data_IF_915008923599
#
_entry.id   IF_915008923599
#
_cell.length_a   1.000
_cell.length_b   1.000
_cell.length_c   1.000
_cell.angle_alpha   90.00
_cell.angle_beta   90.00
_cell.angle_gamma   90.00
#
_symmetry.space_group_name_H-M   'P 1'
#
loop_
_entity.id
_entity.type
_entity.pdbx_description
1 polymer ?
#
# COMPACT_ATOMS: atom_id res chain seq x y z
N UNK A 1 -0.53 1.70 9.72
CA UNK A 1 -1.16 0.05 9.09
C UNK A 1 -0.99 0.25 7.24
N UNK A 2 -0.53 -1.05 6.83
CA UNK A 2 -1.35 -1.12 5.94
C UNK A 2 -2.23 -1.92 5.39
N UNK A 3 -3.08 -1.53 3.86
CA UNK A 3 -4.46 -2.28 3.99
C UNK A 3 -4.10 -3.25 2.98
N UNK A 4 -4.15 -4.58 2.92
CA UNK A 4 -4.10 -5.96 2.80
C UNK A 4 -5.43 -6.62 2.01
N UNK A 5 -5.52 -6.98 1.19
CA UNK A 5 -6.75 -7.76 0.45
C UNK A 5 -6.66 -9.09 -0.04
N UNK A 6 -7.60 -9.82 0.36
CA UNK A 6 -7.33 -11.67 -0.47
C UNK A 6 -8.33 -11.99 -1.43
N UNK A 7 -8.49 -13.24 -1.69
CA UNK A 7 -9.55 -13.79 -2.48
C UNK A 7 -8.94 -15.01 -1.75
N UNK A 8 -9.89 -15.81 -1.24
CA UNK A 8 -9.37 -17.47 -1.28
C UNK A 8 -9.25 -18.27 -2.27
N UNK A 9 -9.03 -19.61 -1.96
CA UNK A 9 -9.24 -20.61 -3.14
C UNK A 9 -10.63 -21.30 -3.07
N UNK A 10 -10.70 -22.46 -4.01
CA UNK A 10 -11.69 -22.61 -4.38
C UNK A 10 -11.28 -24.26 -3.31
N UNK A 11 -10.24 -24.69 -2.48
CA UNK A 11 -9.71 -26.15 -2.61
C UNK A 11 -10.77 -26.82 -1.29
N UNK A 12 -11.32 -26.04 -0.25
CA UNK A 12 -12.66 -26.56 0.23
C UNK A 12 -13.67 -27.22 -0.39
N UNK A 13 -14.36 -26.35 -1.38
CA UNK A 13 -15.25 -27.02 -2.36
C UNK A 13 -15.23 -27.48 -3.10
N UNK A 14 -14.03 -28.08 -3.41
CA UNK A 14 -13.52 -28.65 -4.63
C UNK A 14 -12.77 -30.28 -3.98
N UNK A 15 -12.73 -30.00 -2.60
CA UNK A 15 -12.52 -31.58 -1.87
C UNK A 15 -11.20 -31.49 -2.30
N UNK A 16 -10.36 -30.62 -2.45
CA UNK A 16 -8.68 -30.46 -2.62
C UNK A 16 -8.00 -30.22 -1.04
N UNK A 17 -8.74 -30.73 -0.54
CA UNK A 17 -8.07 -30.27 1.17
C UNK A 17 -7.57 -31.59 1.32
N UNK A 18 -5.97 -31.79 2.10
CA UNK A 18 -4.80 -32.52 2.42
C UNK A 18 -5.89 -33.16 4.01
N UNK A 19 -5.50 -34.32 4.35
CA UNK A 19 -5.97 -34.96 5.08
C UNK A 19 -5.97 -34.06 6.48
N UNK A 20 -6.81 -33.57 6.99
CA UNK A 20 -6.65 -32.81 8.86
C UNK A 20 -6.86 -33.79 10.00
N UNK A 21 -6.71 -33.02 11.36
CA UNK A 21 -7.04 -33.62 12.41
C UNK A 21 -8.78 -34.09 12.48
N UNK A 22 -9.67 -33.37 11.94
CA UNK A 22 -10.62 -33.29 12.07
C UNK A 22 -11.26 -34.00 10.44
N UNK A 23 -12.34 -34.85 10.52
CA UNK A 23 -13.03 -35.23 9.07
C UNK A 23 -13.76 -33.87 8.38
N UNK A 24 -13.19 -34.36 7.17
CA UNK A 24 -13.67 -32.95 6.74
C UNK A 24 -15.71 -33.29 6.39
N UNK A 25 -16.37 -33.77 6.92
CA UNK A 25 -18.21 -33.75 7.28
C UNK A 25 -18.11 -33.04 8.19
N UNK A 26 -17.51 -32.65 8.90
CA UNK A 26 -17.08 -32.24 10.09
C UNK A 26 -16.76 -30.13 9.84
N UNK A 27 -16.20 -30.07 8.65
CA UNK A 27 -15.64 -28.60 8.61
C UNK A 27 -16.96 -28.22 7.72
N UNK A 28 -16.69 -26.82 7.85
CA UNK A 28 -17.43 -25.76 7.01
C UNK A 28 -17.02 -24.46 6.55
N UNK A 29 -17.22 -23.54 6.20
CA UNK A 29 -16.86 -22.27 5.79
C UNK A 29 -17.82 -21.17 6.11
N UNK A 30 -16.89 -20.63 7.15
CA UNK A 30 -17.63 -19.37 7.70
C UNK A 30 -18.32 -18.26 7.37
N UNK A 31 -18.85 -17.45 7.82
CA UNK A 31 -19.12 -16.20 6.60
C UNK A 31 -17.71 -15.24 6.35
N UNK A 32 -16.47 -15.43 6.80
CA UNK A 32 -15.25 -15.00 7.00
C UNK A 32 -14.61 -15.76 6.26
N UNK A 33 -15.02 -16.85 5.17
CA UNK A 33 -14.32 -17.53 4.36
C UNK A 33 -13.40 -18.44 5.22
N UNK A 34 -13.58 -18.68 6.14
CA UNK A 34 -12.38 -19.61 7.23
C UNK A 34 -13.20 -20.77 7.64
N UNK A 35 -12.19 -21.67 7.00
CA UNK A 35 -12.00 -23.04 7.18
C UNK A 35 -12.43 -23.23 9.34
N UNK A 36 -14.31 -23.85 9.45
CA UNK A 36 -14.27 -23.99 10.70
C UNK A 36 -14.56 -25.41 11.11
N UNK A 37 -15.04 -25.85 12.56
CA UNK A 37 -15.09 -26.98 12.58
C UNK A 37 -16.64 -27.27 13.61
N UNK A 38 -17.62 -27.81 12.94
CA UNK A 38 -18.79 -27.85 13.71
C UNK A 38 -18.21 -28.96 15.34
N UNK A 39 -17.50 -29.84 14.94
CA UNK A 39 -17.08 -30.18 16.42
C UNK A 39 -16.39 -29.61 17.01
N UNK A 40 -15.11 -29.01 16.65
CA UNK A 40 -15.19 -28.04 18.02
C UNK A 40 -15.78 -27.40 18.41
N UNK A 41 -16.88 -26.41 17.60
CA UNK A 41 -18.07 -25.20 17.67
C UNK A 41 -18.79 -26.01 19.21
N UNK A 42 -19.25 -26.92 19.02
CA UNK A 42 -20.11 -27.81 19.69
C UNK A 42 -19.72 -28.55 20.71
N UNK A 43 -18.44 -28.75 20.90
CA UNK A 43 -17.73 -29.04 22.48
C UNK A 43 -17.46 -28.04 23.09
N UNK A 44 -17.17 -26.93 22.52
CA UNK A 44 -17.05 -25.57 22.92
C UNK A 44 -18.53 -24.77 23.75
N UNK A 45 -19.63 -25.14 23.06
CA UNK A 45 -21.02 -24.70 23.66
C UNK A 45 -21.02 -25.79 25.13
N UNK A 46 -20.65 -27.15 24.54
CA UNK A 46 -21.38 -28.19 25.73
C UNK A 46 -20.17 -28.10 26.66
N UNK A 47 -19.03 -27.77 26.99
CA UNK A 47 -18.02 -27.59 28.10
C UNK A 47 -17.66 -26.55 29.08
N UNK A 48 -17.74 -25.30 28.13
CA UNK A 48 -17.39 -24.05 28.50
C UNK A 48 -15.79 -23.97 28.13
N UNK A 49 -15.35 -23.11 28.20
CA UNK A 49 -13.99 -22.98 27.96
C UNK A 49 -12.81 -23.33 28.61
N UNK A 50 -12.74 -23.67 30.09
CA UNK A 50 -11.81 -24.02 30.94
C UNK A 50 -11.54 -25.76 30.42
N UNK A 51 -12.92 -26.42 30.45
CA UNK A 51 -13.30 -27.86 30.16
C UNK A 51 -12.81 -28.39 29.05
N UNK A 52 -13.25 -27.25 27.81
CA UNK A 52 -12.86 -27.58 26.37
C UNK A 52 -11.24 -27.49 26.65
N UNK A 53 -10.23 -26.34 27.02
CA UNK A 53 -9.01 -25.99 26.48
C UNK A 53 -8.64 -27.78 27.50
N UNK A 54 -8.97 -28.02 28.19
CA UNK A 54 -8.68 -29.23 29.04
C UNK A 54 -8.39 -30.60 28.38
N UNK A 55 -9.29 -30.65 27.39
CA UNK A 55 -9.74 -31.79 26.52
C UNK A 55 -10.01 -31.49 25.00
N UNK A 56 -9.96 -30.65 24.27
CA UNK A 56 -9.88 -30.48 22.68
C UNK A 56 -8.43 -29.06 22.76
N UNK A 57 -8.04 -28.29 23.28
CA UNK A 57 -7.16 -27.43 23.48
C UNK A 57 -6.00 -28.17 22.54
N UNK A 58 -5.32 -29.50 22.48
CA UNK A 58 -4.51 -29.92 21.40
C UNK A 58 -5.01 -29.94 19.80
N UNK A 59 -6.26 -30.78 20.07
CA UNK A 59 -6.41 -31.11 18.85
C UNK A 59 -7.40 -29.38 17.90
N UNK A 60 -7.55 -28.60 18.90
CA UNK A 60 -7.86 -27.12 18.29
C UNK A 60 -6.71 -26.50 17.78
N UNK A 61 -5.26 -26.87 18.21
CA UNK A 61 -4.50 -26.11 17.72
C UNK A 61 -3.69 -26.61 16.39
N UNK A 62 -3.76 -28.18 16.66
CA UNK A 62 -3.48 -29.22 15.82
C UNK A 62 -4.53 -28.72 14.70
N UNK A 63 -5.61 -28.59 14.72
CA UNK A 63 -6.69 -28.08 13.41
C UNK A 63 -6.23 -27.07 13.00
N UNK A 64 -6.21 -25.95 13.63
CA UNK A 64 -5.47 -24.55 13.04
C UNK A 64 -4.29 -24.60 12.52
N UNK A 65 -3.62 -25.17 12.95
CA UNK A 65 -2.38 -25.03 12.14
C UNK A 65 -2.44 -25.63 10.78
N UNK A 66 -3.31 -27.16 10.59
CA UNK A 66 -3.66 -27.38 9.49
C UNK A 66 -4.25 -26.78 8.62
N UNK A 67 -5.21 -25.67 9.32
CA UNK A 67 -6.11 -24.91 8.00
C UNK A 67 -5.13 -23.66 7.38
N UNK A 68 -3.83 -23.33 8.12
CA UNK A 68 -2.80 -22.48 6.91
C UNK A 68 -2.15 -23.45 6.07
N UNK A 69 -2.13 -24.88 6.05
CA UNK A 69 -1.59 -25.35 4.99
C UNK A 69 -2.65 -26.89 4.50
N UNK A 70 -3.64 -26.12 4.63
CA UNK A 70 -4.93 -27.20 4.56
C UNK A 70 -4.85 -27.58 2.69
N UNK A 71 -4.05 -26.79 2.01
CA UNK A 71 -4.45 -27.32 0.37
C UNK A 71 -2.77 -26.81 0.20
N UNK A 72 -2.71 -26.58 -1.49
CA UNK A 72 -1.33 -26.31 -2.25
C UNK A 72 -1.44 -24.23 -2.04
N UNK A 73 -2.30 -23.67 -1.47
CA UNK A 73 -2.29 -22.67 -1.80
C UNK A 73 -2.14 -21.78 0.08
N UNK A 74 -1.05 -21.12 0.33
CA UNK A 74 -0.94 -20.70 1.57
C UNK A 74 -1.61 -19.66 1.90
N UNK A 75 -1.92 -20.28 3.08
CA UNK A 75 -3.25 -19.46 3.95
C UNK A 75 -4.73 -19.68 3.40
N UNK A 76 -5.22 -20.46 2.40
CA UNK A 76 -6.03 -20.90 1.57
C UNK A 76 -6.64 -19.70 0.76
N UNK A 77 -5.29 -18.96 0.39
CA UNK A 77 -5.52 -18.20 -0.64
C UNK A 77 -4.97 -17.72 -1.68
N UNK A 78 -6.07 -17.74 -2.99
CA UNK A 78 -5.46 -17.74 -4.59
C UNK A 78 -4.60 -16.28 -4.68
N UNK A 79 -4.87 -15.24 -3.63
CA UNK A 79 -4.74 -13.91 -4.19
C UNK A 79 -4.50 -13.26 -2.91
N UNK A 80 -2.99 -12.70 -2.43
CA UNK A 80 -3.05 -11.76 -1.01
C UNK A 80 -2.07 -10.98 -1.78
N UNK A 81 -2.60 -9.59 -1.31
CA UNK A 81 -2.29 -8.15 -2.03
C UNK A 81 -2.20 -7.09 -1.10
N UNK A 82 -0.74 -6.80 -0.85
CA UNK A 82 -0.85 -5.32 -0.04
C UNK A 82 -0.92 -4.04 -0.69
N UNK A 83 -2.44 -3.75 -0.59
CA UNK A 83 -2.40 -2.50 -1.63
C UNK A 83 -1.59 -1.13 -1.40
N UNK A 84 -1.56 -1.01 0.17
CA UNK A 84 -0.60 0.47 0.45
C UNK A 84 -1.41 0.67 1.47
N UNK A 85 -1.61 1.65 2.40
CA UNK A 85 -2.48 2.52 3.27
C UNK A 85 -3.58 3.53 2.46
N UNK A 86 -4.50 4.12 3.31
CA UNK A 86 -5.59 4.75 3.59
C UNK A 86 -5.18 5.92 2.63
N UNK A 87 -4.12 6.65 2.61
CA UNK A 87 -3.98 7.87 2.05
C UNK A 87 -3.23 7.48 0.53
N UNK A 88 -2.78 6.47 0.36
CA UNK A 88 -2.72 6.20 -0.87
C UNK A 88 -3.92 5.72 -1.67
N UNK A 89 -4.56 5.20 -1.22
CA UNK A 89 -6.63 4.86 -1.66
C UNK A 89 -7.19 6.20 -1.59
N UNK A 90 -7.08 7.07 -0.86
CA UNK A 90 -7.73 8.63 -1.07
C UNK A 90 -6.90 9.39 -1.98
N UNK A 91 -5.75 9.17 -2.06
CA UNK A 91 -5.20 9.71 -3.32
C UNK A 91 -5.89 9.29 -4.40
N UNK A 92 -6.05 7.98 -4.91
CA UNK A 92 -6.51 6.87 -5.99
C UNK A 92 -7.69 7.44 -6.46
N UNK A 93 -8.94 7.66 -5.58
CA UNK A 93 -9.96 7.70 -5.14
C UNK A 93 -10.52 9.48 -5.83
N UNK A 94 -9.16 10.45 -5.38
CA UNK A 94 -8.95 11.75 -5.99
C UNK A 94 -9.41 11.30 -7.33
N UNK A 95 -8.15 10.85 -7.81
CA UNK A 95 -8.09 10.65 -9.29
C UNK A 95 -9.26 10.07 -10.08
N UNK A 96 -9.84 9.17 -9.29
CA UNK A 96 -10.48 8.57 -10.08
C UNK A 96 -12.15 9.23 -10.06
N UNK A 97 -12.25 10.67 -9.49
CA UNK A 97 -13.20 11.49 -9.25
C UNK A 97 -13.27 12.09 -10.08
N UNK A 98 -14.15 13.14 -10.56
CA UNK A 98 -14.68 14.09 -11.76
C UNK A 98 -14.35 15.17 -10.62
N UNK A 99 -14.12 16.96 -11.31
CA UNK A 99 -14.10 17.75 -10.30
C UNK A 99 -15.39 18.23 -10.15
N UNK A 100 -16.70 17.63 -10.99
CA UNK A 100 -18.00 17.95 -10.00
C UNK A 100 -18.58 16.70 -9.22
N UNK A 101 -17.48 15.67 -8.38
CA UNK A 101 -17.67 15.24 -7.62
C UNK A 101 -18.63 13.49 -8.03
N UNK A 102 -18.92 13.22 -9.13
CA UNK A 102 -19.11 12.15 -9.86
C UNK A 102 -18.25 10.89 -10.14
N UNK A 103 -17.90 9.94 -9.63
CA UNK A 103 -16.66 9.35 -10.17
C UNK A 103 -17.26 8.71 -11.87
N UNK A 104 -16.91 8.69 -12.65
CA UNK A 104 -16.41 8.33 -13.97
C UNK A 104 -16.30 6.97 -13.90
N UNK A 105 -15.46 6.26 -13.00
CA UNK A 105 -15.58 4.71 -12.92
C UNK A 105 -16.08 4.93 -10.95
N UNK A 106 -17.38 4.81 -11.32
CA UNK A 106 -18.05 4.22 -10.08
C UNK A 106 -17.72 2.99 -9.34
N UNK A 107 -17.89 1.98 -10.15
CA UNK A 107 -17.45 0.38 -9.33
C UNK A 107 -15.74 0.16 -9.04
N UNK A 108 -15.31 1.15 -9.86
CA UNK A 108 -13.56 0.87 -9.30
C UNK A 108 -13.58 1.36 -8.13
N UNK A 109 -14.14 2.92 -8.12
CA UNK A 109 -14.39 4.02 -6.87
C UNK A 109 -15.11 2.95 -5.26
N UNK A 110 -16.16 2.30 -6.05
CA UNK A 110 -17.03 1.76 -4.99
C UNK A 110 -16.27 0.61 -4.26
N UNK A 111 -15.06 0.14 -4.96
CA UNK A 111 -14.11 -1.13 -4.56
C UNK A 111 -13.23 -0.72 -3.55
N UNK A 112 -12.96 0.43 -3.51
CA UNK A 112 -11.92 0.99 -2.32
C UNK A 112 -12.87 0.92 -1.00
N UNK A 113 -11.94 0.41 -0.21
CA UNK A 113 -12.87 0.47 1.14
C UNK A 113 -12.29 1.63 2.25
N UNK A 114 -13.34 2.09 2.86
CA UNK A 114 -13.20 3.06 3.84
C UNK A 114 -12.36 2.60 5.07
N UNK A 115 -12.72 1.35 5.04
CA UNK A 115 -11.66 1.16 6.47
C UNK A 115 -10.79 -0.08 6.57
N UNK A 116 -10.27 -0.94 7.49
CA UNK A 116 -9.68 -2.10 7.47
C UNK A 116 -10.49 -3.54 6.73
N UNK A 117 -11.53 -3.57 6.98
CA UNK A 117 -12.88 -4.38 6.46
C UNK A 117 -13.61 -3.79 5.70
N UNK A 118 -14.10 -5.12 5.13
CA UNK A 118 -15.04 -4.94 3.29
C UNK A 118 -15.21 -5.99 2.52
N UNK A 119 -15.99 -6.26 2.15
CA UNK A 119 -16.03 -7.16 1.21
C UNK A 119 -16.45 -6.72 -0.05
N UNK A 120 -15.95 -6.42 -0.77
CA UNK A 120 -16.34 -6.41 -2.80
C UNK A 120 -16.92 -8.15 -3.65
N UNK A 121 -17.89 -8.24 -3.92
CA UNK A 121 -18.80 -8.58 -4.15
C UNK A 121 -18.60 -9.39 -5.38
N UNK A 122 -18.27 -10.72 -5.98
CA UNK A 122 -17.70 -11.25 -7.34
C UNK A 122 -18.71 -10.61 -8.20
N UNK A 123 -20.10 -10.83 -8.20
CA UNK A 123 -20.66 -10.24 -9.07
C UNK A 123 -20.58 -8.93 -9.99
N UNK A 124 -19.62 -8.01 -9.29
CA UNK A 124 -19.15 -7.04 -9.47
C UNK A 124 -17.70 -6.72 -10.51
N UNK A 125 -17.31 -8.00 -10.02
CA UNK A 125 -15.72 -7.65 -10.11
C UNK A 125 -15.16 -7.70 -12.18
N UNK A 126 -16.30 -8.37 -12.71
CA UNK A 126 -15.79 -8.47 -14.53
C UNK A 126 -15.97 -6.69 -14.70
N UNK A 127 -17.17 -6.45 -14.29
CA UNK A 127 -17.49 -4.76 -14.51
C UNK A 127 -16.33 -3.63 -13.81
N UNK A 128 -15.98 -3.95 -13.00
CA UNK A 128 -14.83 -3.13 -12.40
C UNK A 128 -13.36 -3.12 -12.93
N UNK A 129 -12.95 -4.29 -13.36
CA UNK A 129 -12.09 -4.73 -14.27
C UNK A 129 -11.86 -3.66 -15.68
N UNK A 130 -12.95 -3.99 -16.43
CA UNK A 130 -13.18 -3.31 -17.50
C UNK A 130 -13.68 -1.67 -16.98
N UNK A 131 -13.92 -1.43 -15.94
CA UNK A 131 -13.78 0.18 -14.88
C UNK A 131 -11.96 0.95 -15.43
N UNK A 132 -11.29 -0.71 -14.56
CA UNK A 132 -10.25 0.03 -14.30
C UNK A 132 -9.27 -0.11 -15.64
N UNK A 133 -9.38 -1.05 -16.63
CA UNK A 133 -8.23 -1.27 -17.99
C UNK A 133 -8.78 0.19 -18.81
N UNK A 134 -9.88 0.50 -18.64
CA UNK A 134 -10.57 1.88 -19.09
C UNK A 134 -9.51 3.08 -18.64
N UNK A 135 -10.05 3.60 -17.03
CA UNK A 135 -9.17 4.22 -16.74
C UNK A 135 -7.27 4.06 -17.37
N UNK A 136 -6.51 2.99 -17.19
CA UNK A 136 -5.40 3.25 -17.65
C UNK A 136 -5.11 3.33 -18.64
N UNK A 137 -6.41 3.16 -19.85
CA UNK A 137 -6.02 3.44 -21.52
C UNK A 137 -6.14 5.03 -21.44
N UNK A 138 -7.34 5.88 -20.58
CA UNK A 138 -7.70 6.90 -21.07
C UNK A 138 -6.58 8.02 -20.11
N UNK A 139 -5.76 7.41 -19.38
CA UNK A 139 -4.82 7.91 -18.36
C UNK A 139 -3.77 7.48 -18.28
N UNK A 140 -3.27 6.92 -19.30
CA UNK A 140 -1.56 6.83 -20.10
C UNK A 140 -0.54 8.42 -19.73
N UNK A 141 -1.11 9.01 -19.28
CA UNK A 141 0.02 10.19 -19.07
C UNK A 141 -0.98 11.06 -17.87
N UNK A 142 0.17 11.61 -17.05
CA UNK A 142 -0.70 12.15 -15.57
C UNK A 142 0.27 13.61 -15.11
N UNK A 143 -0.18 14.65 -14.76
CA UNK A 143 0.54 15.63 -14.28
C UNK A 143 1.35 15.05 -12.91
N UNK A 144 2.54 15.62 -12.77
CA UNK A 144 3.75 15.34 -11.48
C UNK A 144 4.19 15.96 -10.96
N UNK A 145 5.36 15.75 -10.24
CA UNK A 145 6.76 16.27 -10.03
C UNK A 145 7.47 15.20 -10.23
N UNK A 146 8.94 15.83 -10.92
CA UNK A 146 10.05 15.01 -10.56
C UNK A 146 11.13 15.73 -9.61
N UNK A 147 11.59 15.09 -8.93
CA UNK A 147 13.08 15.50 -8.17
C UNK A 147 14.25 15.26 -8.96
N UNK A 148 14.88 16.45 -9.49
CA UNK A 148 16.08 16.19 -10.80
C UNK A 148 17.21 16.34 -9.59
N UNK A 149 18.39 16.13 -9.99
CA UNK A 149 19.63 16.15 -9.26
C UNK A 149 20.48 17.25 -10.64
N UNK A 150 20.36 18.30 -10.54
CA UNK A 150 21.01 19.59 -11.50
C UNK A 150 22.15 19.30 -11.79
N UNK A 151 22.92 18.87 -11.50
CA UNK A 151 24.80 18.46 -12.09
C UNK A 151 24.32 17.39 -12.94
N UNK A 152 23.60 16.37 -13.22
CA UNK A 152 23.53 14.99 -14.07
C UNK A 152 22.32 14.89 -14.60
N UNK A 153 21.15 15.68 -14.56
CA UNK A 153 19.67 16.11 -14.63
C UNK A 153 18.86 13.97 -14.87
N UNK A 154 19.62 13.41 -13.78
CA UNK A 154 18.93 12.04 -13.48
C UNK A 154 17.58 12.87 -12.35
N UNK A 155 16.81 11.89 -12.86
CA UNK A 155 15.55 11.83 -12.57
C UNK A 155 15.64 10.91 -11.15
N UNK A 156 15.78 11.77 -9.47
CA UNK A 156 15.88 10.83 -8.26
C UNK A 156 14.65 10.42 -8.31
N UNK A 157 13.32 10.43 -8.02
CA UNK A 157 12.29 10.57 -7.70
C UNK A 157 11.10 11.22 -8.56
N UNK A 158 10.17 10.71 -8.63
CA UNK A 158 8.66 11.45 -9.41
C UNK A 158 7.35 10.97 -8.88
N UNK A 159 6.58 11.81 -8.54
CA UNK A 159 5.29 11.56 -7.67
C UNK A 159 4.30 12.53 -8.05
N UNK A 160 3.17 11.98 -8.76
CA UNK A 160 1.80 11.83 -9.09
C UNK A 160 1.30 13.14 -8.47
N UNK A 161 0.37 13.96 -9.19
CA UNK A 161 0.16 15.23 -8.18
C UNK A 161 -0.98 14.53 -7.67
N UNK A 162 -1.61 14.82 -6.78
CA UNK A 162 -1.89 14.56 -5.27
C UNK A 162 -2.24 13.19 -4.37
N UNK A 163 -0.70 12.65 -5.15
CA UNK A 163 0.17 11.61 -4.46
C UNK A 163 0.64 11.63 -2.83
N UNK A 164 1.06 12.60 -2.86
CA UNK A 164 1.53 13.43 -1.22
C UNK A 164 2.69 12.30 -1.12
N UNK A 165 3.85 12.09 -1.74
CA UNK A 165 4.73 10.61 -1.47
C UNK A 165 5.58 11.08 -0.33
N UNK A 166 5.81 10.26 0.87
CA UNK A 166 6.86 10.03 1.75
C UNK A 166 7.72 9.40 0.86
N UNK A 167 9.00 10.31 0.91
CA UNK A 167 10.48 9.18 0.66
C UNK A 167 11.14 8.44 1.33
N UNK A 168 10.61 8.92 2.69
CA UNK A 168 11.32 8.88 4.02
C UNK A 168 11.10 9.06 5.18
N UNK A 169 10.83 8.46 6.26
CA UNK A 169 10.10 8.44 7.90
C UNK A 169 11.14 7.80 8.27
N UNK A 170 11.83 8.12 9.66
CA UNK A 170 12.43 7.33 10.85
C UNK A 170 12.18 8.38 11.87
N UNK A 171 12.42 8.16 13.54
CA UNK A 171 12.12 8.67 14.60
C UNK A 171 12.79 10.28 15.09
N UNK A 172 12.95 10.58 13.52
CA UNK A 172 14.19 12.26 13.56
C UNK A 172 13.21 12.99 12.65
N UNK A 173 13.20 12.35 11.35
CA UNK A 173 12.81 13.36 10.35
C UNK A 173 12.10 12.50 9.16
N UNK A 174 10.91 13.19 8.77
CA UNK A 174 10.20 12.58 7.66
C UNK A 174 10.49 13.81 6.33
N UNK A 175 10.23 13.13 4.91
CA UNK A 175 10.48 14.21 4.15
C UNK A 175 9.99 13.09 2.32
N UNK A 176 9.62 14.30 2.08
CA UNK A 176 8.54 13.75 0.78
C UNK A 176 8.01 15.00 0.00
N UNK A 177 7.39 14.31 -1.08
CA UNK A 177 6.56 15.41 -2.11
C UNK A 177 5.61 16.02 -1.74
N UNK A 178 5.27 17.30 -1.96
CA UNK A 178 4.01 17.82 -1.44
C UNK A 178 3.89 18.78 -2.88
N UNK A 179 2.26 19.01 -3.31
CA UNK A 179 2.38 19.89 -4.48
C UNK A 179 3.41 20.48 -5.28
N UNK A 180 4.52 21.19 -5.41
CA UNK A 180 5.57 21.73 -5.72
C UNK A 180 6.74 21.96 -5.36
N UNK A 181 6.77 21.06 -4.18
CA UNK A 181 8.28 20.70 -3.51
C UNK A 181 8.36 19.82 -2.56
N UNK A 182 9.73 19.47 -2.11
CA UNK A 182 9.69 18.34 -1.15
C UNK A 182 9.19 19.25 0.75
N UNK A 183 8.88 18.40 1.27
CA UNK A 183 8.26 18.93 2.60
C UNK A 183 9.78 18.22 3.28
N UNK A 184 10.27 18.89 4.38
CA UNK A 184 10.94 18.37 5.40
C UNK A 184 10.67 18.56 6.90
N UNK A 185 10.03 17.36 7.22
CA UNK A 185 9.43 17.44 8.62
C UNK A 185 10.32 17.02 9.86
N UNK A 186 10.81 17.69 10.82
CA UNK A 186 11.39 17.15 11.56
C UNK A 186 10.72 17.19 13.01
N UNK A 187 10.53 15.61 13.59
CA UNK A 187 10.15 15.53 14.38
C UNK A 187 10.26 15.89 15.97
N UNK A 188 11.43 16.43 16.37
CA UNK A 188 11.73 16.96 17.97
C UNK A 188 10.96 18.09 17.69
N UNK A 189 11.24 19.13 16.58
CA UNK A 189 11.25 20.77 16.87
C UNK A 189 9.82 20.59 15.97
N UNK A 190 8.77 19.74 15.33
CA UNK A 190 7.94 20.22 15.04
C UNK A 190 7.28 20.91 14.14
N UNK A 191 8.97 21.34 13.60
CA UNK A 191 9.13 22.08 12.11
C UNK A 191 8.96 21.80 10.76
N UNK A 192 8.13 22.10 9.91
CA UNK A 192 7.98 21.92 8.64
C UNK A 192 8.85 22.79 7.48
N UNK A 193 9.65 22.31 6.72
CA UNK A 193 10.22 22.59 5.61
C UNK A 193 9.67 22.91 4.45
N UNK A 194 10.06 23.34 3.63
CA UNK A 194 9.31 23.00 2.15
C UNK A 194 10.47 23.67 1.43
N UNK A 195 10.58 23.09 0.06
CA UNK A 195 12.03 23.15 -0.76
C UNK A 195 11.54 22.55 -1.90
N UNK A 196 11.76 23.95 -3.32
CA UNK A 196 11.70 23.59 -4.79
C UNK A 196 12.96 23.43 -5.30
N UNK A 197 13.51 24.00 -4.55
CA UNK A 197 15.54 24.14 -5.13
C UNK A 197 16.07 24.03 -3.40
N UNK A 198 17.50 22.92 -3.44
CA UNK A 198 17.93 22.94 -2.31
C UNK A 198 19.39 22.29 -2.82
N UNK A 199 20.27 21.99 -1.61
CA UNK A 199 21.69 21.33 -1.96
C UNK A 199 21.58 20.59 -0.89
N UNK A 200 22.52 19.29 -1.14
CA UNK A 200 22.77 18.17 -0.58
C UNK A 200 24.52 18.26 -0.34
N UNK A 201 25.13 18.34 1.20
CA UNK A 201 26.31 17.91 1.55
C UNK A 201 26.58 17.29 2.20
N UNK A 202 27.84 16.37 2.55
CA UNK A 202 28.54 15.11 3.01
C UNK A 202 28.24 16.15 4.75
N UNK A 203 28.65 15.34 5.95
CA UNK A 203 28.56 15.60 6.91
C UNK A 203 29.55 15.06 7.72
N UNK A 204 31.26 15.84 7.74
CA UNK A 204 31.98 15.50 8.18
C UNK A 204 32.83 14.42 9.67
N UNK A 205 31.18 14.59 9.96
CA UNK A 205 31.20 13.64 11.41
C UNK A 205 30.61 12.09 11.08
N UNK A 206 29.82 12.19 9.83
CA UNK A 206 28.85 10.84 9.57
C UNK A 206 28.90 10.27 8.49
N UNK A 207 29.55 8.98 8.15
CA UNK A 207 30.33 8.21 7.03
C UNK A 207 28.36 8.53 6.27
N UNK A 208 27.22 8.43 6.61
CA UNK A 208 26.12 8.39 5.73
C UNK A 208 25.10 9.74 5.76
N UNK A 209 25.08 10.56 6.89
CA UNK A 209 24.87 11.29 7.36
C UNK A 209 24.94 13.02 6.00
N UNK A 210 23.81 13.42 5.73
CA UNK A 210 23.91 14.82 4.67
C UNK A 210 23.67 15.81 5.38
N UNK A 211 24.05 16.88 4.68
CA UNK A 211 23.49 18.21 5.15
C UNK A 211 22.68 19.17 3.97
N UNK A 212 21.57 19.23 4.15
CA UNK A 212 20.69 20.14 3.14
C UNK A 212 20.30 20.92 3.78
N UNK A 213 21.06 22.32 2.70
CA UNK A 213 20.59 23.79 2.57
C UNK A 213 19.78 24.00 2.02
N UNK A 214 18.74 24.60 2.45
CA UNK A 214 17.22 24.71 1.41
C UNK A 214 17.46 26.48 1.49
N UNK A 215 17.55 26.63 -0.23
CA UNK A 215 17.79 28.21 -0.49
C UNK A 215 16.48 28.86 -0.88
N UNK A 216 15.80 29.44 0.15
CA UNK A 216 14.39 30.12 0.08
C UNK A 216 14.77 31.24 -1.00
N UNK A 217 14.16 31.02 -1.83
CA UNK A 217 14.30 32.03 -3.10
C UNK A 217 12.63 33.03 -2.85
N UNK A 218 12.42 33.68 -1.92
CA UNK A 218 11.81 35.01 -1.25
C UNK A 218 11.90 35.94 -1.97
N UNK A 219 11.18 36.48 -3.30
CA UNK A 219 11.04 37.12 -3.86
C UNK A 219 11.01 38.86 -2.88
N UNK A 220 11.71 38.74 -1.40
CA UNK A 220 11.70 39.80 -0.93
C UNK A 220 13.22 40.11 -0.44
N UNK A 221 14.05 39.41 -0.80
CA UNK A 221 15.32 39.46 -0.56
C UNK A 221 15.94 39.22 1.18
N UNK A 222 14.96 38.12 1.66
CA UNK A 222 15.48 37.43 3.14
C UNK A 222 15.88 36.09 2.73
N UNK A 223 16.92 35.96 2.42
CA UNK A 223 17.55 34.29 2.16
C UNK A 223 17.46 34.00 3.83
N UNK A 224 16.87 32.92 4.55
CA UNK A 224 16.89 32.46 5.48
C UNK A 224 17.36 31.02 4.84
N UNK A 225 18.25 30.74 5.30
CA UNK A 225 19.23 29.33 4.70
C UNK A 225 18.23 28.47 6.29
N UNK A 226 17.84 27.20 5.33
CA UNK A 226 17.31 26.82 6.35
C UNK A 226 18.89 24.89 6.27
N UNK A 227 19.08 24.85 7.43
CA UNK A 227 19.94 23.49 7.64
C UNK A 227 19.54 22.07 8.40
N UNK A 228 19.26 21.01 7.46
CA UNK A 228 18.68 20.05 7.93
C UNK A 228 19.26 19.01 7.99
N UNK A 229 19.98 18.52 8.61
CA UNK A 229 20.77 16.75 8.71
C UNK A 229 19.67 15.32 8.76
N UNK A 230 19.88 15.10 7.52
CA UNK A 230 19.14 13.51 6.86
C UNK A 230 20.06 12.43 7.60
N UNK A 231 19.56 11.00 8.28
CA UNK A 231 20.58 10.04 8.18
C UNK A 231 20.83 9.52 7.20
N UNK A 232 20.44 9.83 5.56
CA UNK A 232 21.08 9.32 4.95
C UNK A 232 20.81 10.32 3.53
N UNK A 233 21.92 10.51 2.55
CA UNK A 233 21.04 10.88 0.94
C UNK A 233 20.31 10.30 0.50
N UNK A 234 19.55 11.31 0.39
CA UNK A 234 18.24 11.53 -1.04
C UNK A 234 18.22 10.60 -2.13
N UNK A 235 19.29 10.58 -2.86
CA UNK A 235 19.56 9.31 -3.46
C UNK A 235 20.97 8.45 -3.21
N UNK A 236 21.00 7.71 -2.93
CA UNK A 236 22.04 6.32 -2.63
C UNK A 236 23.02 6.38 -3.32
N UNK A 237 22.81 5.99 -4.59
CA UNK A 237 22.81 5.69 -6.10
C UNK A 237 24.16 7.08 -6.71
N UNK A 238 23.66 8.38 -6.17
CA UNK A 238 24.44 9.66 -6.42
C UNK A 238 26.14 9.70 -5.76
N UNK A 239 27.02 9.86 -6.23
CA UNK A 239 28.25 10.46 -5.49
C UNK A 239 27.51 11.23 -4.61
N UNK A 240 27.70 10.84 -3.33
CA UNK A 240 27.28 11.86 -2.20
C UNK A 240 28.52 12.54 -1.28
N UNK A 241 29.74 12.14 -1.65
CA UNK A 241 31.02 12.65 -1.60
C UNK A 241 31.00 14.01 -1.29
N UNK A 242 30.29 15.16 -2.30
CA UNK A 242 30.83 16.36 -3.15
C UNK A 242 29.00 16.28 -2.81
N UNK A 243 29.18 18.07 -2.92
CA UNK A 243 27.84 19.23 -2.46
C UNK A 243 26.74 18.61 -4.27
N UNK A 244 26.03 18.54 -4.06
CA UNK A 244 24.86 18.31 -4.85
C UNK A 244 23.78 19.17 -4.89
N UNK A 245 23.02 19.31 -5.67
CA UNK A 245 22.11 20.14 -6.30
C UNK A 245 20.79 19.56 -7.13
N UNK A 246 19.64 19.58 -6.01
CA UNK A 246 18.49 19.24 -6.66
C UNK A 246 17.32 20.43 -6.78
N UNK A 247 16.54 20.26 -7.60
CA UNK A 247 14.85 21.08 -8.02
C UNK A 247 14.08 20.21 -8.23
N UNK A 248 12.91 20.38 -7.89
CA UNK A 248 11.75 19.95 -7.88
C UNK A 248 10.87 20.68 -9.21
N UNK A 249 10.74 19.89 -10.12
CA UNK A 249 10.32 20.17 -11.32
C UNK A 249 8.42 19.68 -11.98
N UNK A 250 7.76 20.31 -12.51
CA UNK A 250 6.28 19.70 -12.81
C UNK A 250 7.06 19.04 -13.72
N UNK A 251 6.11 18.39 -14.13
CA UNK A 251 6.07 16.98 -15.45
C UNK A 251 4.93 16.28 -15.69
N UNK A 252 4.88 15.85 -16.57
CA UNK A 252 4.10 15.02 -17.44
C UNK A 252 4.99 13.42 -17.41
N UNK A 253 4.17 12.67 -16.19
CA UNK A 253 4.85 11.25 -15.97
C UNK A 253 3.74 10.04 -17.06
N UNK A 254 4.34 9.07 -17.12
CA UNK A 254 3.84 7.86 -17.62
C UNK A 254 3.38 6.90 -16.56
N UNK A 255 1.65 7.22 -16.91
CA UNK A 255 1.28 6.73 -15.38
C UNK A 255 1.60 5.86 -14.91
N UNK A 256 2.17 4.45 -16.08
CA UNK A 256 2.74 3.06 -15.85
C UNK A 256 4.24 3.55 -14.35
N UNK A 257 4.53 4.51 -14.33
CA UNK A 257 6.00 4.72 -13.57
C UNK A 257 5.19 5.53 -12.39
N UNK A 258 4.09 5.43 -11.99
CA UNK A 258 3.18 6.33 -10.83
C UNK A 258 2.73 5.06 -9.68
N UNK A 259 2.94 5.51 -8.57
CA UNK A 259 2.46 4.66 -7.17
C UNK A 259 1.14 4.18 -7.43
N UNK A 260 -0.13 4.92 -8.06
CA UNK A 260 -0.93 4.81 -8.71
C UNK A 260 -1.15 3.71 -9.06
N UNK A 261 -0.22 3.77 -10.50
CA UNK A 261 -0.03 2.11 -11.11
C UNK A 261 -0.16 0.94 -10.20
N UNK A 262 1.09 1.10 -9.56
CA UNK A 262 1.32 -0.26 -8.51
C UNK A 262 0.15 -0.59 -7.75
N UNK A 263 -0.78 0.47 -6.96
CA UNK A 263 -1.95 -0.26 -6.53
C UNK A 263 -2.74 -0.60 -7.10
N UNK A 264 -3.00 -0.03 -8.66
CA UNK A 264 -4.02 -0.48 -9.52
C UNK A 264 -3.98 -1.72 -9.88
N UNK A 265 -2.42 -1.92 -10.11
CA UNK A 265 -2.22 -3.42 -10.71
C UNK A 265 -2.69 -4.44 -9.85
N UNK A 266 -2.19 -4.36 -8.35
CA UNK A 266 -2.76 -5.28 -7.25
C UNK A 266 -3.74 -5.52 -7.17
N UNK A 267 -4.89 -4.36 -7.23
CA UNK A 267 -6.45 -4.36 -7.09
C UNK A 267 -6.71 -5.07 -8.61
N UNK A 268 -6.23 -4.74 -9.64
CA UNK A 268 -6.68 -5.73 -11.09
C UNK A 268 -6.27 -7.53 -10.58
N UNK A 269 -5.08 -7.57 -9.88
CA UNK A 269 -5.16 -8.86 -9.50
C UNK A 269 -5.99 -9.98 -9.05
N UNK A 270 -6.04 -9.02 -7.65
CA UNK A 270 -7.34 -9.32 -6.82
C UNK A 270 -9.05 -9.44 -7.95
N UNK A 271 -9.21 -8.93 -8.90
CA UNK A 271 -10.01 -8.72 -9.58
C UNK A 271 -10.16 -9.63 -10.38
N UNK A 272 -9.12 -10.18 -11.27
CA UNK A 272 -8.93 -11.87 -11.74
C UNK A 272 -8.57 -12.83 -11.16
N UNK A 273 -8.52 -12.44 -9.83
CA UNK A 273 -8.52 -14.21 -8.92
C UNK A 273 -9.97 -13.88 -8.47
N UNK A 274 -10.54 -13.10 -8.07
CA UNK A 274 -12.21 -13.06 -7.76
C UNK A 274 -12.99 -13.75 -8.86
N UNK A 275 -12.92 -13.24 -10.60
CA UNK A 275 -13.65 -13.71 -11.23
C UNK A 275 -12.88 -15.13 -11.81
N UNK A 276 -12.00 -15.37 -11.52
CA UNK A 276 -11.42 -16.95 -11.98
C UNK A 276 -11.68 -18.23 -11.00
N UNK A 277 -11.92 -17.65 -9.23
CA UNK A 277 -12.10 -18.45 -8.33
C UNK A 277 -13.99 -18.28 -7.70
N UNK A 278 -14.20 -17.37 -8.43
CA UNK A 278 -16.07 -16.98 -8.12
C UNK A 278 -16.09 -16.50 -6.71
N UNK A 279 -14.92 -16.37 -5.76
CA UNK A 279 -15.05 -15.43 -4.76
C UNK A 279 -15.26 -14.10 -4.10
N UNK A 280 -15.38 -13.64 -3.53
CA UNK A 280 -15.34 -12.32 -3.13
C UNK A 280 -13.49 -11.78 -2.86
N UNK A 281 -13.71 -10.30 -3.08
CA UNK A 281 -12.17 -9.91 -2.50
C UNK A 281 -12.57 -9.86 -0.77
N UNK A 282 -11.84 -9.69 0.01
CA UNK A 282 -11.87 -9.54 1.52
C UNK A 282 -10.66 -8.46 1.63
N UNK A 283 -10.95 -7.01 1.85
CA UNK A 283 -9.98 -6.29 2.57
C UNK A 283 -9.90 -6.34 4.57
N UNK A 284 -8.55 -6.74 4.78
CA UNK A 284 -8.17 -6.77 6.13
C UNK A 284 -6.71 -5.59 6.73
#
# INVERSE_FOLDING_TARGET
MGLDAVVRCRCFEEGKLKPGPIPFENLYIDEEDFICSKLLDQKRKELGYEQFEERYGELECDFIDWTYNACEHEDGEICSERVGNFCGLLSIGAVLSSDDGESKYPLLNNMLPDGNDGVYPVEKAQLTLDELDRFIEEHSKIQGYQLIDEETHKIVSSCALDDGFCMYSDDSIDYGFTEDALYFYQLRSRHTFYANHFCQTPVDDFEQAQKVIVFRNDSNNCASNFEIILPRPIDSELDNSVLRSFSVQKATLDFKETGHFWRLNKIRNLLVASIETQHPIRWC
#
